data_IF_321988042426
#
_entry.id   IF_321988042426
#
_cell.length_a   1.000
_cell.length_b   1.000
_cell.length_c   1.000
_cell.angle_alpha   90.00
_cell.angle_beta   90.00
_cell.angle_gamma   90.00
#
_symmetry.space_group_name_H-M   'P 1'
#
loop_
_entity.id
_entity.type
_entity.pdbx_description
1 polymer ?
#
# COMPACT_ATOMS: atom_id res chain seq x y z
N UNK A 1 50.04 -0.42 -6.85
CA UNK A 1 49.15 0.46 -7.50
C UNK A 1 47.65 -0.18 -7.53
N UNK A 2 46.99 0.41 -6.44
CA UNK A 2 45.86 -0.70 -6.31
C UNK A 2 44.82 0.03 -7.15
N UNK A 3 44.14 -0.42 -7.90
CA UNK A 3 43.32 -0.06 -9.44
C UNK A 3 41.81 -0.15 -8.50
N UNK A 4 41.64 1.26 -7.86
CA UNK A 4 40.28 1.27 -7.18
C UNK A 4 39.15 1.41 -7.75
N UNK A 5 38.31 -0.05 -8.80
CA UNK A 5 37.12 0.28 -9.70
C UNK A 5 36.16 0.80 -8.64
N UNK A 6 36.04 2.01 -9.00
CA UNK A 6 34.55 2.88 -8.41
C UNK A 6 33.44 2.20 -9.10
N UNK A 7 32.65 1.28 -9.22
CA UNK A 7 31.60 1.11 -9.85
C UNK A 7 30.37 2.02 -9.45
N UNK A 8 30.81 3.05 -9.72
CA UNK A 8 29.73 4.47 -9.88
C UNK A 8 28.15 3.91 -10.33
N UNK A 9 27.48 2.61 -9.79
CA UNK A 9 25.93 2.77 -10.34
C UNK A 9 25.40 4.41 -9.76
N UNK A 10 24.68 4.98 -11.00
CA UNK A 10 23.86 5.61 -11.07
C UNK A 10 23.20 5.57 -9.24
N UNK A 11 23.31 5.77 -8.33
CA UNK A 11 22.51 6.19 -7.35
C UNK A 11 21.68 7.48 -7.12
N UNK A 12 20.45 7.22 -7.35
CA UNK A 12 19.64 8.15 -7.41
C UNK A 12 18.83 8.42 -6.36
N UNK A 13 18.73 9.80 -5.78
CA UNK A 13 17.63 10.12 -4.88
C UNK A 13 15.93 10.95 -5.63
N UNK A 14 15.50 10.06 -4.98
CA UNK A 14 14.04 10.49 -5.24
C UNK A 14 12.92 11.70 -4.56
N UNK A 15 12.27 12.44 -4.94
CA UNK A 15 11.65 13.33 -4.27
C UNK A 15 10.08 13.79 -4.96
N UNK A 16 9.03 13.29 -3.89
CA UNK A 16 8.09 13.83 -4.12
C UNK A 16 7.76 15.19 -4.28
N UNK A 17 6.97 15.31 -4.98
CA UNK A 17 6.44 16.58 -4.56
C UNK A 17 4.81 16.88 -4.71
N UNK A 18 4.74 17.77 -3.34
CA UNK A 18 3.16 17.58 -2.72
C UNK A 18 2.35 18.76 -3.04
N UNK A 19 1.17 19.27 -2.79
CA UNK A 19 -0.08 19.98 -3.12
C UNK A 19 0.56 20.58 -1.77
N UNK A 20 -0.40 21.47 -1.36
CA UNK A 20 -0.75 22.80 -0.48
C UNK A 20 -1.90 21.58 1.12
N UNK A 21 -2.11 20.62 0.13
CA UNK A 21 -2.93 19.44 1.40
C UNK A 21 -2.17 18.32 1.74
N UNK A 22 -0.46 18.48 1.59
CA UNK A 22 0.47 16.86 1.67
C UNK A 22 0.36 15.89 0.89
N UNK A 23 -0.41 16.11 -0.19
CA UNK A 23 -0.62 15.00 -0.97
C UNK A 23 0.09 15.18 -2.27
N UNK A 24 0.88 13.71 -2.28
CA UNK A 24 1.80 13.43 -3.58
C UNK A 24 1.17 13.84 -5.38
N UNK A 25 1.83 14.31 -5.35
CA UNK A 25 1.42 14.82 -7.42
C UNK A 25 2.33 13.95 -8.04
N UNK A 26 3.45 14.20 -7.40
CA UNK A 26 4.46 13.10 -8.10
C UNK A 26 6.01 12.75 -8.08
N UNK A 27 6.55 11.48 -8.51
CA UNK A 27 7.89 11.75 -7.98
C UNK A 27 8.76 11.91 -9.19
N UNK A 28 10.01 13.00 -8.88
CA UNK A 28 10.93 13.12 -9.55
C UNK A 28 12.40 12.69 -8.89
N UNK A 29 13.01 12.40 -10.00
CA UNK A 29 14.66 11.57 -9.40
C UNK A 29 15.79 12.63 -9.87
N UNK A 30 16.65 12.57 -9.00
CA UNK A 30 17.55 13.05 -9.13
C UNK A 30 19.29 12.90 -8.90
N UNK A 31 20.10 13.34 -9.38
CA UNK A 31 21.44 12.83 -8.93
C UNK A 31 22.01 12.54 -7.75
N UNK A 32 22.75 11.43 -7.16
CA UNK A 32 23.02 11.56 -6.00
C UNK A 32 24.31 12.52 -5.16
N UNK A 33 25.37 13.09 -6.50
CA UNK A 33 25.99 13.81 -6.42
C UNK A 33 25.49 15.49 -6.24
N UNK A 34 24.54 15.45 -6.61
CA UNK A 34 23.60 16.59 -6.36
C UNK A 34 23.09 17.03 -5.39
N UNK A 35 22.56 16.27 -4.96
CA UNK A 35 22.09 16.26 -3.29
C UNK A 35 23.24 16.04 -2.46
N UNK A 36 23.81 15.18 -2.73
CA UNK A 36 25.32 15.41 -1.71
C UNK A 36 25.82 16.91 -1.93
N UNK A 37 25.91 17.52 -2.65
CA UNK A 37 26.55 18.69 -2.60
C UNK A 37 25.67 19.99 -2.01
N UNK A 38 24.29 19.62 -1.80
CA UNK A 38 23.39 20.69 -1.21
C UNK A 38 23.03 19.87 0.07
N UNK A 39 23.30 19.29 1.07
CA UNK A 39 22.97 19.09 2.54
C UNK A 39 22.72 17.51 2.59
N UNK A 40 23.13 16.84 1.60
CA UNK A 40 22.86 15.15 1.49
C UNK A 40 21.39 14.65 1.75
N UNK A 41 21.03 13.11 1.75
CA UNK A 41 20.17 12.70 2.02
C UNK A 41 19.55 12.45 3.06
N UNK A 42 18.06 12.91 3.53
CA UNK A 42 17.43 13.15 3.99
C UNK A 42 17.36 14.46 5.08
N UNK A 43 17.71 15.29 4.61
CA UNK A 43 18.62 16.96 4.77
C UNK A 43 17.02 17.74 4.75
N UNK A 44 16.92 18.80 5.22
CA UNK A 44 15.93 20.17 5.02
C UNK A 44 16.70 20.75 3.75
N UNK A 45 18.07 20.59 3.96
CA UNK A 45 18.73 21.76 2.93
C UNK A 45 18.78 20.94 1.21
N UNK A 46 18.89 19.90 1.42
CA UNK A 46 18.56 18.97 0.12
C UNK A 46 16.73 18.99 -0.35
N UNK A 47 15.73 19.14 0.53
CA UNK A 47 14.45 19.16 0.15
C UNK A 47 14.26 20.75 -0.09
N UNK A 48 14.97 21.95 0.99
CA UNK A 48 15.28 23.09 0.26
C UNK A 48 15.83 23.36 -1.19
N UNK A 49 17.07 22.85 -1.53
CA UNK A 49 17.56 23.33 -2.78
C UNK A 49 16.67 22.41 -3.93
N UNK A 50 15.77 21.65 -3.52
CA UNK A 50 14.91 21.10 -4.68
C UNK A 50 13.87 22.12 -4.70
N UNK A 51 12.92 22.40 -4.26
CA UNK A 51 11.95 23.12 -3.90
C UNK A 51 12.19 24.61 -4.76
N UNK A 52 13.56 25.21 -3.95
CA UNK A 52 14.24 26.41 -5.07
C UNK A 52 14.24 25.99 -6.35
N UNK A 53 14.64 25.31 -6.67
CA UNK A 53 15.07 24.79 -8.07
C UNK A 53 13.67 24.29 -9.12
N UNK A 54 13.28 23.77 -7.87
CA UNK A 54 11.48 23.16 -9.41
C UNK A 54 10.31 24.10 -8.56
N UNK A 55 10.36 24.87 -7.71
CA UNK A 55 9.34 25.82 -7.30
C UNK A 55 8.30 24.26 -6.43
N UNK A 56 7.17 24.46 -5.45
CA UNK A 56 6.55 24.05 -4.80
C UNK A 56 7.46 23.12 -3.57
N UNK A 57 6.78 22.14 -2.88
CA UNK A 57 6.95 21.60 -1.89
C UNK A 57 7.77 20.40 -1.79
N UNK A 58 8.44 19.89 -1.70
CA UNK A 58 9.00 18.44 -1.93
C UNK A 58 9.47 17.93 -0.71
N UNK A 59 9.52 16.19 -0.68
CA UNK A 59 10.02 15.59 0.09
C UNK A 59 10.72 14.26 -0.11
N UNK A 60 11.96 14.19 0.22
CA UNK A 60 12.86 12.58 -0.30
C UNK A 60 11.89 11.51 0.17
N UNK A 61 12.16 10.85 -0.76
CA UNK A 61 11.22 9.60 -0.40
C UNK A 61 12.00 8.32 -1.08
N UNK A 62 12.49 7.26 -0.18
CA UNK A 62 13.22 6.01 -0.48
C UNK A 62 12.67 4.92 -1.73
N UNK A 63 13.24 4.90 -2.44
CA UNK A 63 12.76 3.67 -3.49
C UNK A 63 12.56 2.38 -2.87
N UNK A 64 13.44 1.66 -1.66
CA UNK A 64 13.13 0.71 -1.29
C UNK A 64 12.11 1.06 0.45
N UNK A 65 11.64 1.69 0.29
CA UNK A 65 10.71 1.76 1.76
C UNK A 65 11.65 1.83 2.76
N UNK A 66 12.76 2.25 2.79
CA UNK A 66 13.82 2.00 4.02
C UNK A 66 13.61 3.10 5.05
N UNK A 67 13.20 4.42 4.43
CA UNK A 67 13.09 5.46 5.08
C UNK A 67 11.60 5.92 4.76
N UNK A 68 10.92 6.85 5.66
CA UNK A 68 9.74 7.54 5.65
C UNK A 68 8.62 6.87 4.82
N UNK A 69 8.60 5.21 5.41
CA UNK A 69 7.57 4.59 4.78
C UNK A 69 7.40 4.28 3.52
N UNK A 70 6.58 3.67 2.86
CA UNK A 70 6.26 3.20 1.30
C UNK A 70 7.06 4.13 0.72
N UNK A 71 7.63 3.45 -0.72
CA UNK A 71 7.58 4.78 -1.85
C UNK A 71 6.18 5.43 -1.93
N UNK A 72 6.19 6.18 -2.52
CA UNK A 72 4.80 7.31 -2.20
C UNK A 72 4.93 7.26 -4.21
N UNK A 73 3.02 6.95 -4.40
CA UNK A 73 2.62 6.98 -5.54
C UNK A 73 1.79 8.21 -5.61
N UNK A 74 1.38 8.72 -7.17
CA UNK A 74 -0.16 10.34 -7.27
C UNK A 74 -1.03 9.88 -5.59
N UNK A 75 -1.29 10.63 -4.96
CA UNK A 75 -2.54 10.58 -3.99
C UNK A 75 -2.30 10.19 -2.74
N UNK A 76 -0.99 9.36 -2.53
CA UNK A 76 -0.31 8.83 -1.14
C UNK A 76 -0.48 10.65 -0.26
N UNK A 77 -0.48 10.72 0.87
CA UNK A 77 -0.35 12.03 2.01
C UNK A 77 1.09 11.57 2.48
N UNK A 78 1.88 13.29 2.44
CA UNK A 78 2.72 12.98 3.56
C UNK A 78 2.32 13.49 4.91
N UNK A 79 2.59 12.72 6.11
CA UNK A 79 2.30 12.48 7.48
C UNK A 79 3.63 13.49 7.79
N UNK A 80 3.66 14.73 8.32
CA UNK A 80 4.56 15.18 8.74
C UNK A 80 4.92 14.96 10.24
N UNK A 81 3.89 14.31 10.71
CA UNK A 81 3.73 14.17 12.43
C UNK A 81 4.78 12.38 12.81
N UNK A 82 4.36 11.88 11.41
CA UNK A 82 5.02 10.32 11.59
C UNK A 82 6.23 10.73 10.61
N UNK A 83 6.96 11.32 10.19
CA UNK A 83 7.35 11.47 9.01
C UNK A 83 7.42 10.42 7.72
N UNK A 84 6.14 9.88 7.27
CA UNK A 84 5.65 9.08 6.52
C UNK A 84 4.93 9.74 5.78
N UNK A 85 5.50 8.76 4.38
CA UNK A 85 4.40 8.90 3.24
C UNK A 85 2.97 7.47 3.69
N UNK A 86 1.87 7.72 3.35
CA UNK A 86 0.83 7.14 3.60
C UNK A 86 -0.18 6.74 2.28
N UNK A 87 -0.56 5.94 2.51
CA UNK A 87 -1.50 5.23 0.98
C UNK A 87 -2.38 6.12 1.00
N UNK A 88 -3.12 6.02 0.39
CA UNK A 88 -4.89 6.98 0.23
C UNK A 88 -5.42 6.05 1.27
N UNK A 89 -6.19 6.41 2.12
CA UNK A 89 -7.24 5.70 3.30
C UNK A 89 -8.23 4.82 2.31
N UNK A 90 -8.30 3.47 2.51
CA UNK A 90 -8.98 2.43 1.75
C UNK A 90 -11.00 2.65 1.92
N UNK A 91 -11.29 2.93 2.64
CA UNK A 91 -12.15 3.03 3.93
C UNK A 91 -12.07 4.05 4.83
N UNK A 92 -13.21 4.62 5.27
CA UNK A 92 -13.32 5.85 6.64
C UNK A 92 -12.89 5.00 7.78
N UNK A 93 -13.51 3.54 8.31
CA UNK A 93 -13.92 2.96 9.15
C UNK A 93 -11.98 2.63 9.47
N UNK A 94 -11.25 1.83 8.16
CA UNK A 94 -10.17 1.83 8.91
C UNK A 94 -8.78 2.92 9.48
N UNK A 95 -8.31 2.28 9.85
CA UNK A 95 -7.01 3.18 10.85
C UNK A 95 -5.89 3.12 10.27
N UNK A 96 -4.68 3.95 10.61
CA UNK A 96 -2.98 3.64 9.96
C UNK A 96 -2.80 3.22 11.65
N UNK A 97 -2.03 2.07 10.70
CA UNK A 97 -1.13 1.25 12.01
C UNK A 97 0.15 1.43 11.44
N UNK A 98 0.83 2.47 12.71
CA UNK A 98 2.12 2.67 12.57
C UNK A 98 3.13 1.59 12.41
N UNK A 99 3.16 0.47 12.98
CA UNK A 99 4.05 -0.32 13.12
C UNK A 99 4.07 -0.93 11.70
N UNK A 100 2.72 -1.56 11.53
CA UNK A 100 2.39 -2.25 10.10
C UNK A 100 2.33 -1.38 8.63
N UNK A 101 2.56 0.22 9.25
CA UNK A 101 3.32 0.93 7.92
C UNK A 101 2.12 0.85 6.79
N UNK A 102 0.86 0.65 7.42
CA UNK A 102 -0.37 0.82 6.38
C UNK A 102 -1.69 0.91 6.98
N UNK A 103 -2.94 0.79 6.46
CA UNK A 103 -4.24 1.16 6.98
C UNK A 103 -4.77 -0.10 6.69
N UNK A 104 -5.71 -0.47 8.24
CA UNK A 104 -6.35 -1.86 9.02
C UNK A 104 -7.53 -1.32 9.14
N UNK A 105 -8.24 -2.29 8.91
CA UNK A 105 -9.62 -2.52 9.43
C UNK A 105 -10.04 -2.90 10.64
N UNK A 106 -10.47 -2.15 11.36
CA UNK A 106 -11.30 -2.38 12.39
C UNK A 106 -11.26 -3.90 13.05
N UNK A 107 -12.00 -4.71 12.09
CA UNK A 107 -12.31 -6.16 12.30
C UNK A 107 -10.93 -6.96 11.55
N UNK A 108 -9.54 -8.08 12.07
CA UNK A 108 -8.87 -8.73 11.66
C UNK A 108 -9.26 -9.46 9.95
N UNK A 109 -8.77 -9.21 9.11
CA UNK A 109 -8.99 -9.71 7.75
C UNK A 109 -9.00 -11.40 7.73
N UNK A 110 -10.17 -12.67 7.46
CA UNK A 110 -10.02 -14.04 8.09
C UNK A 110 -8.72 -14.10 6.85
N UNK A 111 -8.39 -15.17 7.63
CA UNK A 111 -6.92 -15.91 7.10
C UNK A 111 -7.58 -16.58 5.45
N UNK A 112 -6.55 -17.01 4.54
CA UNK A 112 -6.29 -17.72 3.52
C UNK A 112 -7.37 -18.98 3.71
N UNK A 113 -6.90 -19.80 5.24
CA UNK A 113 -7.55 -21.05 5.61
C UNK A 113 -8.97 -20.64 5.49
N UNK A 114 -9.52 -20.17 6.41
CA UNK A 114 -10.64 -19.24 6.97
C UNK A 114 -11.57 -18.95 5.65
N UNK A 115 -10.91 -18.39 4.51
CA UNK A 115 -11.96 -18.07 3.48
C UNK A 115 -12.10 -19.71 2.44
N UNK A 116 -11.38 -20.71 2.71
CA UNK A 116 -11.06 -22.10 1.72
C UNK A 116 -12.50 -22.58 1.67
N UNK A 117 -13.13 -23.24 0.89
CA UNK A 117 -14.21 -24.41 1.54
C UNK A 117 -14.30 -24.97 0.28
N UNK A 118 -15.02 -26.42 0.57
CA UNK A 118 -14.96 -27.81 -0.32
C UNK A 118 -16.52 -27.50 -1.15
N UNK A 119 -16.64 -27.84 -2.53
CA UNK A 119 -17.59 -28.39 -3.53
C UNK A 119 -17.30 -29.48 -4.19
N UNK A 120 -18.06 -30.72 -3.99
CA UNK A 120 -17.61 -31.96 -4.26
C UNK A 120 -16.12 -32.50 -3.90
N UNK A 121 -15.51 -32.43 -4.89
CA UNK A 121 -13.92 -32.83 -4.36
C UNK A 121 -13.19 -32.13 -4.84
N UNK A 122 -13.40 -30.50 -5.13
CA UNK A 122 -12.67 -29.29 -4.98
C UNK A 122 -12.70 -28.65 -3.82
N UNK A 123 -11.42 -28.05 -3.56
CA UNK A 123 -10.95 -26.96 -2.68
C UNK A 123 -11.58 -25.37 -3.81
N UNK A 124 -11.61 -24.92 -2.82
CA UNK A 124 -11.79 -23.32 -3.38
C UNK A 124 -11.50 -22.08 -2.58
N UNK A 125 -11.09 -21.54 -3.04
CA UNK A 125 -11.35 -19.73 -2.30
C UNK A 125 -12.57 -18.57 -2.37
N UNK A 126 -13.01 -18.35 -1.10
CA UNK A 126 -13.99 -17.21 -1.34
C UNK A 126 -13.41 -15.50 -1.89
N UNK A 127 -13.51 -14.96 -1.94
CA UNK A 127 -13.07 -13.80 -2.70
C UNK A 127 -13.80 -13.03 -1.81
N UNK A 128 -12.84 -12.16 -0.39
CA UNK A 128 -12.91 -11.72 0.44
C UNK A 128 -13.21 -9.72 -0.19
N UNK A 129 -13.86 -8.89 0.78
CA UNK A 129 -14.05 -7.51 0.32
C UNK A 129 -14.41 -6.83 1.73
N UNK A 130 -14.29 -6.04 1.83
CA UNK A 130 -14.67 -4.84 3.04
C UNK A 130 -15.92 -4.26 3.01
N UNK A 131 -17.02 -4.68 3.69
CA UNK A 131 -18.62 -3.85 3.54
C UNK A 131 -18.42 -2.74 4.40
N UNK A 132 -18.08 -1.68 4.08
CA UNK A 132 -17.79 -0.53 5.18
C UNK A 132 -19.17 -0.23 5.35
N UNK A 133 -20.40 -0.38 4.94
CA UNK A 133 -21.42 0.22 5.64
C UNK A 133 -21.84 -0.35 7.00
N UNK A 134 -21.89 -2.02 6.83
CA UNK A 134 -22.05 -2.66 7.98
C UNK A 134 -20.52 -3.04 9.02
N UNK A 135 -18.80 -2.55 8.47
CA UNK A 135 -18.20 -2.72 8.79
C UNK A 135 -17.52 -3.93 9.88
N UNK A 136 -17.38 -4.94 7.90
CA UNK A 136 -17.65 -6.34 8.36
C UNK A 136 -16.43 -6.89 7.71
N UNK A 137 -16.05 -7.74 7.45
CA UNK A 137 -15.46 -8.75 6.08
C UNK A 137 -16.82 -9.66 5.55
N UNK A 138 -17.02 -8.98 4.39
CA UNK A 138 -17.46 -10.43 3.50
C UNK A 138 -17.15 -11.00 2.31
N UNK A 139 -17.47 -12.10 1.47
CA UNK A 139 -17.16 -12.81 1.10
C UNK A 139 -18.04 -13.46 0.14
N UNK A 140 -17.65 -13.76 -0.92
CA UNK A 140 -18.48 -14.33 -2.00
C UNK A 140 -18.12 -15.81 -2.47
N UNK A 141 -19.06 -16.51 -2.03
CA UNK A 141 -18.50 -18.33 -2.45
C UNK A 141 -19.52 -18.79 -3.90
N UNK A 142 -18.26 -19.37 -4.23
CA UNK A 142 -19.29 -19.97 -5.60
C UNK A 142 -19.82 -20.99 -5.61
N UNK A 143 -20.96 -21.66 -5.89
CA UNK A 143 -21.73 -23.09 -5.97
C UNK A 143 -21.10 -23.91 -7.32
N UNK A 144 -19.93 -23.24 -7.79
CA UNK A 144 -19.34 -24.18 -9.06
C UNK A 144 -18.61 -25.51 -8.28
N UNK A 145 -18.74 -26.20 -8.68
CA UNK A 145 -18.08 -27.51 -9.06
C UNK A 145 -16.99 -28.21 -9.69
N UNK A 146 -16.72 -26.96 -10.04
CA UNK A 146 -15.36 -26.99 -10.79
C UNK A 146 -15.19 -27.74 -12.14
N UNK A 147 -16.23 -27.92 -12.79
CA UNK A 147 -15.99 -28.06 -14.18
C UNK A 147 -15.77 -27.44 -15.04
N UNK A 148 -15.31 -27.59 -16.17
CA UNK A 148 -14.99 -26.73 -17.33
C UNK A 148 -15.90 -26.39 -18.26
N UNK A 149 -17.44 -26.55 -17.52
CA UNK A 149 -18.56 -26.30 -18.65
C UNK A 149 -19.03 -24.86 -18.39
N UNK A 150 -18.54 -24.06 -19.13
CA UNK A 150 -19.03 -22.43 -19.00
C UNK A 150 -20.69 -22.43 -19.04
N UNK A 151 -21.40 -23.41 -19.62
CA UNK A 151 -22.84 -23.80 -19.37
C UNK A 151 -23.27 -23.53 -18.68
N UNK A 152 -23.28 -23.46 -17.19
CA UNK A 152 -23.62 -23.33 -15.89
C UNK A 152 -23.94 -22.59 -15.69
N UNK A 153 -25.04 -21.75 -15.40
CA UNK A 153 -24.82 -20.32 -14.25
C UNK A 153 -24.46 -20.74 -12.97
N UNK A 154 -23.49 -20.15 -12.79
CA UNK A 154 -23.01 -20.67 -11.08
C UNK A 154 -23.68 -19.75 -10.31
N UNK A 155 -24.29 -19.96 -9.13
CA UNK A 155 -24.72 -18.87 -8.24
C UNK A 155 -23.70 -18.58 -7.30
N UNK A 156 -23.41 -17.25 -6.99
CA UNK A 156 -22.45 -16.83 -5.67
C UNK A 156 -23.29 -16.09 -4.44
N UNK A 157 -23.57 -17.02 -3.88
CA UNK A 157 -23.76 -16.17 -2.22
C UNK A 157 -22.61 -15.38 -1.82
N UNK A 158 -23.64 -14.75 -0.90
CA UNK A 158 -22.64 -13.48 0.02
C UNK A 158 -22.43 -14.39 1.55
N UNK A 159 -21.69 -14.37 2.10
CA UNK A 159 -21.75 -14.42 4.09
C UNK A 159 -20.81 -13.32 4.29
N UNK A 160 -21.48 -13.48 5.64
CA UNK A 160 -20.29 -12.67 6.29
C UNK A 160 -19.33 -12.87 7.30
N UNK A 161 -18.42 -12.40 7.76
CA UNK A 161 -17.58 -12.93 8.84
C UNK A 161 -17.87 -12.42 10.25
N UNK A 162 -17.82 -13.46 10.77
CA UNK A 162 -18.50 -13.30 12.56
C UNK A 162 -16.92 -13.84 13.39
N UNK A 163 -16.47 -12.32 13.69
CA UNK A 163 -15.16 -12.18 14.36
C UNK A 163 -15.37 -13.54 15.69
N UNK A 164 -16.14 -13.39 16.17
CA UNK A 164 -16.41 -13.93 17.36
C UNK A 164 -16.36 -15.98 17.57
N UNK A 165 -16.78 -15.74 16.56
CA UNK A 165 -17.06 -17.48 16.17
C UNK A 165 -15.97 -17.86 15.23
N UNK A 166 -15.24 -16.81 14.36
CA UNK A 166 -14.62 -17.17 13.69
C UNK A 166 -14.87 -18.07 12.26
N UNK A 167 -16.03 -17.75 11.95
CA UNK A 167 -16.62 -18.38 10.87
C UNK A 167 -17.27 -17.76 10.11
N UNK A 168 -17.66 -17.95 8.58
CA UNK A 168 -18.69 -17.14 7.82
C UNK A 168 -19.98 -17.55 8.09
N UNK A 169 -20.78 -16.37 7.79
CA UNK A 169 -22.34 -16.73 8.36
C UNK A 169 -23.25 -16.57 7.21
N UNK A 170 -24.10 -16.91 6.46
CA UNK A 170 -25.02 -16.57 5.80
C UNK A 170 -26.07 -15.09 5.85
N UNK A 171 -25.78 -14.47 4.63
CA UNK A 171 -26.20 -12.86 4.97
C UNK A 171 -27.65 -12.71 4.50
#
# INVERSE_FOLDING_TARGET
MLLFVVQGGFEMAHFAELNDSNIVQRVCVFSNSEISSNGGDWSDEAETFIETRMGGSWKQCSYNANERGKYPGEGYTWNASLSKFQEPKPFDSWSWNNTANKYQAPITEPSKSQCEYTIGEWTSQATTFWDEDNTRWSALFSDNEGGADDSVNHSLSTKHWNPDTEAWVDA
#
